data_IF_869349217490
#
_entry.id   IF_869349217490
#
_cell.length_a   1.000
_cell.length_b   1.000
_cell.length_c   1.000
_cell.angle_alpha   90.00
_cell.angle_beta   90.00
_cell.angle_gamma   90.00
#
_symmetry.space_group_name_H-M   'P 1'
#
loop_
_entity.id
_entity.type
_entity.pdbx_description
1 polymer ?
#
# COMPACT_ATOMS: atom_id res chain seq x y z
N UNK A 1 -0.46 -33.98 -8.85
CA UNK A 1 0.03 -32.69 -8.71
C UNK A 1 -0.74 -32.06 -8.73
N UNK A 2 -1.24 -30.35 -8.36
CA UNK A 2 -2.05 -29.83 -8.23
C UNK A 2 -2.32 -29.07 -9.80
N UNK A 3 -3.05 -28.82 -10.20
CA UNK A 3 -3.39 -28.25 -11.29
C UNK A 3 -2.34 -26.61 -11.31
N UNK A 4 -2.19 -26.29 -12.24
CA UNK A 4 -2.18 -24.61 -12.08
C UNK A 4 -2.95 -24.02 -12.23
N UNK A 5 -2.61 -22.57 -11.97
CA UNK A 5 -3.88 -21.52 -11.72
C UNK A 5 -3.19 -20.13 -12.48
N UNK A 6 -4.40 -19.38 -13.20
CA UNK A 6 -4.06 -18.29 -13.83
C UNK A 6 -4.43 -17.00 -12.75
N UNK A 7 -3.87 -16.34 -12.63
CA UNK A 7 -3.87 -14.77 -11.51
C UNK A 7 -3.23 -13.67 -12.11
N UNK A 8 -3.56 -12.94 -11.96
CA UNK A 8 -3.11 -11.21 -11.81
C UNK A 8 -2.50 -10.72 -10.82
N UNK A 9 -1.81 -10.06 -10.68
CA UNK A 9 -0.55 -9.61 -9.85
C UNK A 9 -0.02 -8.63 -10.08
N UNK A 10 0.42 -7.96 -8.55
CA UNK A 10 1.29 -6.42 -9.07
C UNK A 10 2.39 -7.53 -8.24
N UNK A 11 4.15 -7.36 -8.59
CA UNK A 11 5.09 -7.38 -8.04
C UNK A 11 5.66 -6.65 -7.16
N UNK A 12 4.83 -6.91 -5.99
CA UNK A 12 5.66 -6.38 -4.89
C UNK A 12 7.09 -6.10 -4.37
N UNK A 13 7.49 -7.19 -4.27
CA UNK A 13 9.47 -7.59 -4.13
C UNK A 13 9.85 -8.67 -4.98
N UNK A 14 11.55 -8.44 -5.01
CA UNK A 14 11.57 -9.51 -5.63
C UNK A 14 13.25 -9.87 -5.24
N UNK A 15 13.43 -10.64 -5.04
CA UNK A 15 14.59 -11.47 -4.23
C UNK A 15 15.27 -12.37 -4.32
N UNK A 16 16.44 -11.80 -5.29
CA UNK A 16 17.30 -12.99 -5.95
C UNK A 16 17.63 -14.05 -4.55
N UNK A 17 17.51 -15.49 -5.19
CA UNK A 17 17.62 -16.84 -5.07
C UNK A 17 18.37 -16.99 -5.64
N UNK A 18 19.71 -18.31 -4.80
CA UNK A 18 20.49 -19.51 -5.42
C UNK A 18 21.10 -18.61 -6.99
N UNK A 19 21.66 -19.24 -7.94
CA UNK A 19 22.73 -18.58 -8.61
C UNK A 19 21.59 -17.82 -10.23
N UNK A 20 20.16 -18.40 -10.41
CA UNK A 20 19.40 -18.19 -11.29
C UNK A 20 17.75 -17.85 -10.87
N UNK A 21 17.92 -18.51 -9.79
CA UNK A 21 16.26 -18.03 -9.08
C UNK A 21 15.90 -16.71 -8.73
N UNK A 22 14.84 -16.61 -8.67
CA UNK A 22 14.43 -14.93 -7.96
C UNK A 22 12.78 -15.70 -6.81
N UNK A 23 12.88 -14.97 -5.30
CA UNK A 23 11.48 -15.34 -4.53
C UNK A 23 10.80 -14.08 -5.10
N UNK A 24 9.62 -14.17 -5.22
CA UNK A 24 8.33 -13.01 -5.06
C UNK A 24 7.96 -12.97 -4.40
N UNK A 25 7.47 -12.01 -3.89
CA UNK A 25 6.45 -11.21 -3.13
C UNK A 25 5.57 -10.78 -4.37
N UNK A 26 4.24 -11.24 -4.30
CA UNK A 26 3.17 -10.92 -5.13
C UNK A 26 1.67 -10.36 -4.22
N UNK A 27 0.85 -9.31 -4.70
CA UNK A 27 -0.33 -8.96 -4.41
C UNK A 27 -1.38 -9.33 -5.49
N UNK A 28 -2.51 -10.29 -5.47
CA UNK A 28 -2.88 -10.76 -6.42
C UNK A 28 -4.07 -10.11 -6.05
N UNK A 29 -5.62 -10.05 -7.54
CA UNK A 29 -6.82 -9.52 -7.45
C UNK A 29 -6.98 -10.68 -6.63
N UNK A 30 -7.28 -11.87 -6.43
CA UNK A 30 -8.31 -12.84 -6.69
C UNK A 30 -7.46 -13.89 -5.42
N UNK A 31 -6.76 -13.66 -4.66
CA UNK A 31 -5.24 -14.33 -3.75
C UNK A 31 -5.00 -13.11 -2.78
N UNK A 32 -5.57 -12.46 -2.55
CA UNK A 32 -4.04 -11.28 -2.14
C UNK A 32 -2.65 -11.94 -2.09
N UNK A 33 -2.32 -11.82 -0.82
CA UNK A 33 -0.76 -12.21 -0.89
C UNK A 33 -0.03 -13.36 -0.86
N UNK A 34 0.34 -13.86 -2.27
CA UNK A 34 1.61 -14.84 -2.81
C UNK A 34 2.50 -14.69 -2.67
N UNK A 35 3.54 -15.50 -2.01
CA UNK A 35 5.20 -15.79 -2.11
C UNK A 35 5.13 -16.71 -3.57
N UNK A 36 5.95 -16.67 -4.47
CA UNK A 36 6.73 -17.69 -5.42
C UNK A 36 7.88 -17.67 -5.71
N UNK A 37 8.15 -18.39 -6.34
CA UNK A 37 9.54 -18.91 -7.41
C UNK A 37 9.48 -18.80 -8.29
N UNK A 38 10.83 -17.98 -9.09
CA UNK A 38 10.80 -17.80 -10.46
C UNK A 38 11.59 -18.53 -10.53
N UNK A 39 11.92 -19.99 -11.17
CA UNK A 39 13.52 -20.31 -11.44
C UNK A 39 14.26 -20.24 -12.67
N UNK A 40 15.15 -20.14 -12.88
CA UNK A 40 16.14 -19.74 -14.21
C UNK A 40 15.82 -18.75 -14.57
N UNK A 41 15.23 -17.49 -13.64
CA UNK A 41 14.66 -16.35 -14.26
C UNK A 41 15.45 -15.06 -14.59
N UNK A 42 16.88 -15.46 -14.21
CA UNK A 42 18.13 -14.90 -14.00
C UNK A 42 18.91 -15.38 -15.24
N UNK A 43 18.85 -16.33 -15.86
CA UNK A 43 19.74 -16.65 -16.81
C UNK A 43 19.36 -15.84 -18.14
N UNK A 44 20.65 -15.92 -19.03
CA UNK A 44 20.65 -14.37 -20.53
C UNK A 44 19.70 -15.14 -21.29
N UNK A 45 19.21 -16.28 -21.45
CA UNK A 45 17.98 -16.87 -22.10
C UNK A 45 16.73 -17.27 -21.71
N UNK A 46 16.30 -16.61 -20.52
CA UNK A 46 14.95 -16.20 -19.99
C UNK A 46 14.34 -15.24 -19.97
N UNK A 47 13.05 -16.63 -20.65
CA UNK A 47 11.88 -15.67 -21.44
C UNK A 47 11.08 -14.82 -20.50
N UNK A 48 11.22 -14.69 -18.72
CA UNK A 48 10.62 -13.96 -17.88
C UNK A 48 11.24 -13.29 -17.58
N UNK A 49 12.44 -12.79 -17.16
CA UNK A 49 13.47 -12.48 -16.82
C UNK A 49 13.05 -10.35 -16.19
N UNK A 50 12.45 -10.06 -17.83
CA UNK A 50 12.11 -8.62 -17.49
C UNK A 50 10.93 -8.25 -17.50
N UNK A 51 9.82 -9.23 -17.46
CA UNK A 51 8.55 -9.56 -16.67
C UNK A 51 8.09 -9.26 -15.35
N UNK A 52 8.88 -9.88 -14.27
CA UNK A 52 9.09 -10.06 -13.30
C UNK A 52 9.47 -9.48 -11.97
N UNK A 53 9.77 -8.04 -12.96
CA UNK A 53 10.61 -7.03 -12.02
C UNK A 53 9.63 -5.98 -10.53
N UNK A 54 10.21 -5.83 -10.06
CA UNK A 54 9.46 -5.12 -8.31
C UNK A 54 8.41 -3.61 -9.87
N UNK A 55 7.46 -3.37 -9.09
CA UNK A 55 6.15 -2.53 -9.88
C UNK A 55 5.64 -3.04 -10.64
N UNK A 56 5.56 -4.18 -11.46
CA UNK A 56 5.17 -4.31 -12.69
C UNK A 56 3.99 -5.70 -12.48
N UNK A 57 2.95 -5.23 -13.06
CA UNK A 57 1.08 -5.75 -13.44
C UNK A 57 1.84 -6.80 -13.93
N UNK A 58 1.19 -7.98 -13.75
CA UNK A 58 1.46 -9.70 -14.60
C UNK A 58 0.56 -10.21 -14.58
N UNK A 59 -0.13 -10.50 -16.00
CA UNK A 59 -0.77 -12.12 -15.74
C UNK A 59 0.44 -13.74 -15.38
N UNK A 60 -0.01 -14.39 -14.52
CA UNK A 60 0.92 -15.76 -14.38
C UNK A 60 0.19 -16.16 -14.32
N UNK A 61 0.85 -17.69 -14.57
CA UNK A 61 0.82 -19.18 -14.58
C UNK A 61 1.87 -19.22 -12.97
N UNK A 62 0.89 -19.70 -12.29
CA UNK A 62 1.25 -20.21 -11.03
C UNK A 62 1.41 -22.17 -11.08
N UNK A 63 2.15 -22.48 -10.16
CA UNK A 63 1.69 -24.32 -9.84
C UNK A 63 2.17 -24.50 -8.12
N UNK A 64 1.06 -25.41 -7.82
CA UNK A 64 1.79 -24.93 -6.12
C UNK A 64 2.83 -25.76 -5.66
N UNK A 65 3.74 -25.09 -4.99
CA UNK A 65 4.76 -25.64 -4.22
C UNK A 65 4.44 -27.29 -3.51
N UNK A 66 5.37 -27.46 -2.72
CA UNK A 66 5.50 -28.66 -1.70
C UNK A 66 5.19 -27.64 -0.33
N UNK A 67 5.38 -26.43 -0.45
CA UNK A 67 5.50 -25.50 0.79
C UNK A 67 4.41 -24.15 0.32
N UNK A 68 5.11 -23.02 1.45
CA UNK A 68 4.40 -21.34 1.39
C UNK A 68 4.70 -21.21 -0.44
N UNK A 69 5.80 -21.74 -0.87
CA UNK A 69 5.98 -20.97 -2.02
C UNK A 69 5.33 -21.93 -3.88
N UNK A 70 4.44 -20.73 -4.14
CA UNK A 70 4.28 -21.38 -6.05
C UNK A 70 5.35 -21.23 -6.63
N UNK A 71 5.34 -22.27 -7.69
CA UNK A 71 6.45 -22.04 -9.02
C UNK A 71 5.72 -21.25 -10.01
N UNK A 72 6.21 -19.93 -10.70
CA UNK A 72 6.24 -19.85 -12.08
C UNK A 72 6.76 -20.13 -12.96
N UNK A 73 5.04 -20.86 -13.67
CA UNK A 73 5.81 -21.41 -14.63
C UNK A 73 5.61 -20.69 -16.05
N UNK A 74 4.32 -19.43 -16.26
CA UNK A 74 4.67 -18.56 -17.47
C UNK A 74 3.99 -17.21 -16.48
N UNK A 75 4.61 -16.23 -17.66
CA UNK A 75 4.22 -14.97 -17.25
C UNK A 75 4.23 -13.99 -18.23
N UNK A 76 3.55 -13.09 -18.18
CA UNK A 76 3.01 -11.70 -19.02
C UNK A 76 2.99 -10.71 -18.70
N UNK A 77 3.26 -9.73 -19.47
CA UNK A 77 3.31 -8.40 -18.76
C UNK A 77 2.11 -7.58 -18.70
N UNK A 78 1.06 -7.16 -18.04
CA UNK A 78 -0.27 -6.19 -18.09
C UNK A 78 0.30 -4.76 -17.95
N UNK A 79 0.81 -4.63 -16.97
CA UNK A 79 1.67 -3.31 -17.46
C UNK A 79 3.23 -3.19 -16.89
N UNK A 80 4.25 -2.58 -16.83
CA UNK A 80 5.71 -2.15 -16.83
C UNK A 80 5.94 -1.25 -16.29
N UNK A 81 4.71 -0.10 -15.71
CA UNK A 81 4.93 1.24 -15.66
C UNK A 81 6.81 1.97 -15.55
N UNK A 82 6.73 1.72 -17.13
CA UNK A 82 8.48 2.00 -17.60
C UNK A 82 8.64 3.37 -16.85
N UNK A 83 8.26 4.22 -16.75
CA UNK A 83 8.66 5.84 -16.51
C UNK A 83 8.83 5.88 -15.23
N UNK A 84 8.10 5.10 -13.90
CA UNK A 84 8.79 4.68 -12.65
C UNK A 84 9.81 4.33 -12.70
N UNK A 85 10.36 4.09 -13.23
CA UNK A 85 12.35 3.45 -13.16
C UNK A 85 12.83 4.75 -13.57
N UNK A 86 12.53 5.51 -14.27
CA UNK A 86 14.02 6.86 -15.26
C UNK A 86 13.33 8.02 -13.89
N UNK A 87 12.48 8.30 -12.78
CA UNK A 87 11.63 9.14 -11.82
C UNK A 87 12.40 8.69 -10.73
N UNK A 88 13.39 9.12 -9.86
CA UNK A 88 13.61 8.82 -8.40
C UNK A 88 12.56 9.20 -7.91
N UNK A 89 11.63 10.15 -7.49
CA UNK A 89 10.55 11.00 -6.94
C UNK A 89 9.27 9.65 -6.94
N UNK A 90 8.63 8.99 -8.17
CA UNK A 90 7.95 8.34 -8.53
C UNK A 90 8.13 7.01 -7.96
N UNK A 91 9.64 6.21 -8.28
CA UNK A 91 10.29 4.66 -8.05
C UNK A 91 9.98 4.91 -6.09
N UNK A 92 10.52 6.04 -5.81
CA UNK A 92 10.44 5.87 -3.92
C UNK A 92 9.03 5.86 -3.87
N UNK A 93 7.94 6.76 -4.38
CA UNK A 93 6.49 6.43 -3.62
C UNK A 93 6.11 5.20 -4.24
N UNK A 94 6.37 4.61 -5.13
CA UNK A 94 5.65 3.44 -5.54
C UNK A 94 6.48 2.43 -4.85
N UNK A 95 7.66 2.14 -4.39
CA UNK A 95 8.55 1.21 -3.87
C UNK A 95 7.65 1.54 -2.56
N UNK A 96 7.65 2.70 -1.55
CA UNK A 96 6.83 2.86 -0.33
C UNK A 96 5.61 2.20 -0.50
N UNK A 97 4.58 2.77 -1.52
CA UNK A 97 3.07 2.09 -1.61
C UNK A 97 3.42 0.34 -1.92
N UNK A 98 3.95 -0.41 -2.38
CA UNK A 98 4.27 -1.74 -2.42
C UNK A 98 4.82 -2.40 -0.91
N UNK A 99 5.77 -1.60 -0.45
CA UNK A 99 6.05 -2.11 1.14
C UNK A 99 4.93 -2.19 2.22
N UNK A 100 3.97 -0.83 1.92
CA UNK A 100 3.22 -0.54 2.83
C UNK A 100 1.72 -1.70 2.32
N UNK A 101 1.33 -2.10 1.11
CA UNK A 101 1.07 -3.39 1.02
C UNK A 101 1.20 -4.73 1.68
N UNK A 102 2.69 -4.88 1.20
CA UNK A 102 3.51 -5.95 1.72
C UNK A 102 3.21 -6.63 2.85
N UNK A 103 3.39 -5.12 3.93
CA UNK A 103 3.15 -5.09 5.34
C UNK A 103 2.17 -4.87 6.10
N UNK A 104 1.26 -4.65 5.11
CA UNK A 104 -0.50 -4.18 6.07
C UNK A 104 -1.10 -5.23 5.69
N UNK A 105 -1.05 -6.46 3.97
CA UNK A 105 -1.65 -6.82 3.52
C UNK A 105 -1.47 -8.46 3.82
N UNK A 106 -0.97 -9.33 4.96
CA UNK A 106 0.03 -10.34 5.14
C UNK A 106 -0.80 -11.28 4.56
N UNK A 107 -2.12 -11.49 4.69
CA UNK A 107 -2.70 -12.72 4.00
C UNK A 107 -3.42 -13.20 2.61
N UNK A 108 -3.61 -14.13 2.71
CA UNK A 108 -3.72 -14.64 1.18
C UNK A 108 -5.27 -14.53 1.16
N UNK A 109 -5.90 -13.87 1.58
CA UNK A 109 -7.67 -13.27 1.96
C UNK A 109 -7.41 -12.33 0.50
N UNK A 110 -8.14 -12.84 -0.55
CA UNK A 110 -8.73 -11.50 -1.70
C UNK A 110 -9.08 -10.03 -1.29
N UNK A 111 -8.37 -9.30 -1.05
CA UNK A 111 -8.48 -7.82 -0.70
C UNK A 111 -8.44 -7.15 -2.25
N UNK A 112 -9.69 -6.74 -2.89
CA UNK A 112 -9.96 -6.52 -4.15
C UNK A 112 -9.79 -4.65 -4.22
N UNK A 113 -10.30 -4.06 -3.10
CA UNK A 113 -10.04 -2.55 -3.34
C UNK A 113 -8.77 -2.10 -2.92
N UNK A 114 -7.76 -3.16 -2.41
CA UNK A 114 -6.58 -2.81 -2.03
C UNK A 114 -5.48 -3.50 -3.00
N UNK A 115 -5.76 -3.79 -4.05
CA UNK A 115 -5.62 -4.29 -5.35
C UNK A 115 -5.65 -3.39 -6.12
N UNK A 116 -6.72 -2.88 -6.76
CA UNK A 116 -7.23 -1.41 -7.17
C UNK A 116 -6.63 -0.84 -7.16
N UNK A 117 -6.40 0.22 -5.34
CA UNK A 117 -5.58 1.06 -5.26
C UNK A 117 -4.51 1.10 -5.49
N UNK A 118 -3.87 -0.13 -5.17
CA UNK A 118 -2.48 -0.34 -5.56
C UNK A 118 -2.05 -0.51 -6.64
N UNK A 119 -2.62 -0.96 -7.90
CA UNK A 119 -2.81 -0.73 -9.29
C UNK A 119 -2.94 0.96 -9.69
N UNK A 120 -3.88 1.07 -9.06
CA UNK A 120 -4.02 2.94 -9.32
C UNK A 120 -2.74 3.78 -9.28
N UNK A 121 -2.46 3.60 -7.53
CA UNK A 121 -1.53 4.24 -7.31
C UNK A 121 0.05 4.22 -8.53
N UNK A 122 0.39 3.11 -8.61
CA UNK A 122 1.34 3.00 -9.70
C UNK A 122 0.76 3.26 -10.81
N UNK A 123 -0.30 3.32 -11.62
CA UNK A 123 -0.21 4.00 -12.86
C UNK A 123 -0.49 5.77 -12.85
N UNK A 124 -0.88 6.21 -11.71
CA UNK A 124 -0.98 7.85 -10.84
C UNK A 124 0.59 8.24 -11.14
N UNK A 125 1.39 7.08 -10.68
CA UNK A 125 2.85 8.03 -10.19
C UNK A 125 3.98 7.61 -11.43
N UNK A 126 3.39 6.51 -12.31
CA UNK A 126 4.29 6.23 -14.14
C UNK A 126 3.74 7.31 -14.95
N UNK A 127 2.29 7.57 -14.98
CA UNK A 127 2.11 9.07 -16.21
C UNK A 127 2.47 10.00 -15.47
N UNK A 128 2.08 10.93 -14.09
CA UNK A 128 1.68 12.02 -13.75
C UNK A 128 3.18 12.22 -12.56
N UNK A 129 4.06 12.47 -12.82
CA UNK A 129 5.29 12.60 -12.15
C UNK A 129 5.20 13.93 -11.04
N UNK A 130 4.51 14.54 -11.45
CA UNK A 130 3.85 15.91 -10.36
C UNK A 130 2.85 14.98 -8.82
N UNK A 131 2.32 13.87 -9.47
CA UNK A 131 1.51 13.23 -8.36
C UNK A 131 2.96 12.36 -7.17
N UNK A 132 4.19 12.13 -7.40
CA UNK A 132 4.78 12.08 -6.15
C UNK A 132 5.08 13.08 -5.14
N UNK A 133 4.12 13.84 -4.64
CA UNK A 133 4.02 14.22 -3.40
C UNK A 133 3.78 13.52 -2.19
N UNK A 134 4.18 13.96 -1.09
CA UNK A 134 3.71 14.10 0.79
C UNK A 134 2.64 13.64 0.41
N UNK A 135 1.82 14.48 0.14
CA UNK A 135 0.55 14.36 -0.03
C UNK A 135 -0.57 13.44 -0.51
N UNK A 136 0.11 13.13 -1.85
CA UNK A 136 -0.60 12.23 -2.05
C UNK A 136 0.05 10.60 -1.71
N UNK A 137 1.38 10.55 -1.16
CA UNK A 137 1.45 9.30 -0.73
C UNK A 137 0.87 8.76 0.41
N UNK A 138 0.45 10.11 1.24
CA UNK A 138 -0.41 9.95 2.55
C UNK A 138 -1.76 9.65 2.60
N UNK A 139 -2.56 10.08 1.22
CA UNK A 139 -3.72 10.12 0.60
C UNK A 139 -4.10 8.07 0.36
N UNK A 140 -2.44 7.92 -0.47
CA UNK A 140 -2.84 6.30 -0.68
C UNK A 140 -2.64 5.64 0.71
N UNK A 141 -1.96 6.02 1.64
CA UNK A 141 -2.16 5.59 2.98
C UNK A 141 -2.94 5.49 3.22
N UNK A 142 -4.08 6.69 3.44
CA UNK A 142 -5.14 6.96 4.37
C UNK A 142 -6.27 5.76 3.74
N UNK A 143 -6.21 5.57 2.09
CA UNK A 143 -6.91 4.75 1.21
C UNK A 143 -6.86 3.47 2.05
N UNK A 144 -5.40 3.10 1.78
CA UNK A 144 -5.09 1.79 2.16
C UNK A 144 -5.33 1.03 3.71
N UNK A 145 -5.39 2.17 4.72
CA UNK A 145 -6.29 2.29 6.03
C UNK A 145 -7.56 1.27 5.87
N UNK A 146 -8.12 2.42 5.09
CA UNK A 146 -9.63 2.08 4.89
C UNK A 146 -10.10 0.54 3.90
N UNK A 147 -9.17 0.25 3.03
CA UNK A 147 -9.14 -1.16 2.44
C UNK A 147 -8.73 -2.40 3.29
N UNK A 148 -7.69 -2.38 4.70
CA UNK A 148 -7.71 -2.85 4.98
C UNK A 148 -8.61 -3.33 6.54
N UNK A 149 -9.40 -2.41 6.82
CA UNK A 149 -10.40 -2.23 8.25
C UNK A 149 -9.83 -1.61 8.88
N UNK A 150 -8.29 -0.80 8.95
CA UNK A 150 -8.13 0.02 9.80
C UNK A 150 -8.72 1.55 9.79
N UNK A 151 -9.79 1.88 9.05
CA UNK A 151 -9.87 3.49 9.23
C UNK A 151 -10.25 4.18 10.35
N UNK A 152 -9.35 5.17 10.86
CA UNK A 152 -10.10 6.04 11.67
C UNK A 152 -11.20 6.57 12.01
N UNK A 153 -12.01 6.74 13.10
CA UNK A 153 -13.08 7.56 13.41
C UNK A 153 -13.00 8.87 13.20
N UNK A 154 -13.46 9.89 12.12
CA UNK A 154 -13.06 10.72 11.86
C UNK A 154 -14.30 12.08 12.13
N UNK A 155 -16.02 11.48 12.14
CA UNK A 155 -16.46 11.83 12.31
C UNK A 155 -17.22 12.85 13.35
N UNK A 156 -16.93 11.37 14.58
CA UNK A 156 -17.19 11.82 16.31
C UNK A 156 -16.40 11.98 16.68
N UNK A 157 -15.70 11.89 17.98
CA UNK A 157 -15.30 11.92 18.98
C UNK A 157 -15.01 10.09 19.29
N UNK A 158 -14.10 9.09 19.05
CA UNK A 158 -14.13 7.86 18.75
C UNK A 158 -14.39 7.27 20.75
N UNK A 159 -14.35 8.21 21.05
CA UNK A 159 -14.14 7.43 23.10
C UNK A 159 -15.65 7.99 23.35
N UNK A 160 -16.26 8.62 23.30
CA UNK A 160 -17.30 9.32 23.66
C UNK A 160 -18.98 9.57 22.66
N UNK A 161 -18.83 9.75 21.51
CA UNK A 161 -19.13 9.81 20.23
C UNK A 161 -19.96 11.61 20.21
N UNK A 162 -18.88 12.21 20.72
CA UNK A 162 -19.03 13.85 20.58
C UNK A 162 -19.29 14.26 19.40
N UNK A 163 -19.78 15.22 18.49
CA UNK A 163 -19.65 15.36 16.99
C UNK A 163 -19.10 17.22 17.28
N UNK A 164 -18.71 17.99 18.36
CA UNK A 164 -18.36 19.33 18.26
C UNK A 164 -16.71 19.13 18.78
N UNK A 165 -16.44 20.76 18.62
CA UNK A 165 -15.10 20.38 19.67
C UNK A 165 -13.95 19.00 19.53
N UNK A 166 -13.70 19.13 18.48
CA UNK A 166 -13.08 17.41 17.66
C UNK A 166 -11.29 17.96 17.07
N UNK A 167 -10.58 18.23 18.46
CA UNK A 167 -8.98 18.74 18.10
C UNK A 167 -8.17 18.28 18.59
N UNK A 168 -7.88 16.99 18.70
CA UNK A 168 -6.96 15.84 19.27
C UNK A 168 -7.32 14.56 18.58
N UNK A 169 -6.44 13.73 18.17
CA UNK A 169 -6.45 12.35 17.46
C UNK A 169 -5.74 11.00 18.67
N UNK A 170 -6.07 10.35 18.71
CA UNK A 170 -5.47 9.46 20.07
C UNK A 170 -5.75 7.78 19.06
N UNK A 171 -4.90 7.44 18.65
CA UNK A 171 -4.76 5.87 18.11
C UNK A 171 -5.56 4.58 18.77
N UNK A 172 -5.12 4.96 20.31
CA UNK A 172 -5.79 3.82 21.08
C UNK A 172 -7.36 4.21 21.33
N UNK A 173 -7.93 5.47 21.23
CA UNK A 173 -9.25 5.20 20.97
C UNK A 173 -9.80 5.14 19.76
N UNK A 174 -9.07 4.77 18.82
CA UNK A 174 -9.33 4.34 17.13
C UNK A 174 -9.46 5.59 16.51
N UNK A 175 -9.16 6.76 16.74
CA UNK A 175 -9.50 8.59 15.74
C UNK A 175 -9.60 9.39 16.10
N UNK A 176 -10.15 10.54 16.18
CA UNK A 176 -10.61 11.73 16.37
C UNK A 176 -11.03 11.85 17.97
N UNK A 177 -10.58 12.39 18.61
CA UNK A 177 -11.53 13.08 20.12
C UNK A 177 -11.54 14.65 20.63
N UNK A 178 -13.07 14.41 21.17
CA UNK A 178 -12.75 16.03 22.12
C UNK A 178 -12.31 16.46 23.18
N UNK A 179 -12.19 17.35 23.96
CA UNK A 179 -11.12 17.61 25.38
C UNK A 179 -11.58 16.65 26.45
N UNK A 180 -12.65 16.29 26.57
CA UNK A 180 -13.04 15.15 27.22
C UNK A 180 -12.67 14.22 27.49
N UNK A 181 -11.88 13.49 25.89
CA UNK A 181 -11.48 12.26 25.66
C UNK A 181 -9.82 12.34 25.67
N UNK A 182 -9.42 13.15 25.24
CA UNK A 182 -7.56 14.26 24.76
C UNK A 182 -6.19 13.28 25.60
N UNK A 183 -6.75 12.37 26.51
CA UNK A 183 -5.91 11.93 28.04
C UNK A 183 -5.10 10.58 27.01
N UNK A 184 -3.97 10.59 26.52
CA UNK A 184 -3.21 10.26 25.45
C UNK A 184 -3.18 10.28 24.02
N UNK A 185 -3.52 11.46 23.69
CA UNK A 185 -4.06 11.88 22.14
C UNK A 185 -2.99 13.01 21.68
N UNK A 186 -2.85 13.28 20.27
CA UNK A 186 -1.75 14.80 20.28
C UNK A 186 -3.25 15.36 19.57
N UNK A 187 -2.58 16.97 19.43
CA UNK A 187 -3.42 17.77 18.76
C UNK A 187 -3.31 17.83 17.51
N UNK A 188 -4.56 17.96 16.70
CA UNK A 188 -4.59 17.63 15.59
C UNK A 188 -5.42 18.82 15.01
N UNK A 189 -4.90 19.94 14.25
CA UNK A 189 -5.14 20.80 13.59
C UNK A 189 -6.66 20.36 12.63
N UNK A 190 -7.61 21.68 12.70
CA UNK A 190 -8.89 21.76 11.38
C UNK A 190 -8.35 21.16 10.01
N UNK A 191 -6.59 21.74 9.64
CA UNK A 191 -6.66 21.41 8.11
C UNK A 191 -6.14 20.18 7.94
N UNK A 192 -5.09 19.47 9.21
CA UNK A 192 -5.19 18.14 9.42
C UNK A 192 -6.45 16.89 8.86
N UNK A 193 -7.55 17.58 10.08
CA UNK A 193 -8.63 16.87 9.79
C UNK A 193 -9.13 16.52 8.59
N UNK A 194 -9.09 17.86 8.14
CA UNK A 194 -10.23 17.84 6.73
C UNK A 194 -9.36 17.40 5.87
N UNK A 195 -8.29 17.18 6.07
CA UNK A 195 -7.40 16.09 4.98
C UNK A 195 -7.53 14.72 4.78
N UNK A 196 -7.63 14.52 6.08
CA UNK A 196 -8.17 12.87 6.78
C UNK A 196 -9.48 12.53 6.20
N UNK A 197 -10.13 13.27 6.37
CA UNK A 197 -11.95 13.25 5.94
C UNK A 197 -11.66 13.05 4.42
N UNK A 198 -11.25 13.87 3.77
CA UNK A 198 -10.94 14.29 2.00
C UNK A 198 -10.61 13.42 2.21
N UNK A 199 -9.16 12.77 2.19
CA UNK A 199 -8.06 11.93 1.86
C UNK A 199 -8.98 10.46 1.87
N UNK A 200 -9.85 10.20 2.54
CA UNK A 200 -11.10 8.98 2.29
C UNK A 200 -11.76 9.21 1.20
N UNK A 201 -12.59 10.63 1.21
CA UNK A 201 -13.56 10.21 0.06
C UNK A 201 -13.54 10.86 -1.11
N UNK A 202 -12.56 11.83 -1.26
CA UNK A 202 -11.84 12.36 -2.62
C UNK A 202 -11.30 11.10 -3.41
N UNK A 203 -11.23 11.14 -4.46
CA UNK A 203 -10.60 10.25 -6.05
C UNK A 203 -9.24 10.58 -5.27
N UNK A 204 -8.06 9.39 -5.57
CA UNK A 204 -6.56 8.80 -5.23
C UNK A 204 -5.99 10.59 -5.46
N UNK A 205 -6.48 10.83 -6.93
CA UNK A 205 -5.50 11.61 -7.74
C UNK A 205 -6.20 13.30 -7.56
N UNK A 206 -7.00 13.06 -6.91
CA UNK A 206 -7.72 14.76 -6.01
C UNK A 206 -8.10 14.64 -4.84
N UNK A 207 -6.56 14.20 -4.07
CA UNK A 207 -6.83 14.22 -3.24
C UNK A 207 -6.46 15.77 -2.02
N UNK A 208 -6.74 16.29 -0.82
CA UNK A 208 -6.83 17.98 -0.49
C UNK A 208 -5.39 18.10 -0.57
N UNK A 209 -4.97 19.37 -0.78
CA UNK A 209 -3.93 20.55 -0.19
C UNK A 209 -4.05 20.35 1.38
N UNK A 210 -2.71 20.35 1.68
CA UNK A 210 -2.30 20.73 2.74
C UNK A 210 -0.55 21.31 3.53
N UNK A 211 -0.64 21.92 4.19
CA UNK A 211 0.45 22.33 4.81
C UNK A 211 1.68 21.82 5.30
N UNK A 212 2.75 21.59 5.18
CA UNK A 212 3.62 20.66 5.56
C UNK A 212 3.71 20.51 7.47
N UNK A 213 3.20 21.09 8.29
CA UNK A 213 2.49 21.02 9.50
C UNK A 213 1.30 20.20 9.49
N UNK A 214 0.68 20.28 8.50
CA UNK A 214 -0.23 19.31 8.79
C UNK A 214 -0.53 18.09 8.10
N UNK A 215 0.21 17.89 6.97
CA UNK A 215 0.81 16.68 6.22
C UNK A 215 1.67 15.64 7.79
N UNK A 216 2.20 16.35 8.45
CA UNK A 216 3.05 15.95 9.79
C UNK A 216 2.23 15.43 10.70
N UNK A 217 1.05 16.23 11.21
CA UNK A 217 0.45 15.84 12.11
C UNK A 217 -0.86 14.37 11.37
N UNK A 218 -1.23 14.29 9.52
CA UNK A 218 -1.59 13.25 9.02
C UNK A 218 -1.01 12.30 9.37
N UNK A 219 0.12 12.11 8.85
CA UNK A 219 1.58 10.79 8.92
C UNK A 219 1.58 10.49 10.28
N UNK A 220 1.40 11.24 11.34
CA UNK A 220 1.76 10.77 12.71
C UNK A 220 0.20 9.86 13.02
N UNK A 221 -0.92 10.57 12.80
CA UNK A 221 -1.90 9.75 13.18
C UNK A 221 -2.13 8.73 12.33
N UNK A 222 -1.85 8.35 10.81
CA UNK A 222 -1.45 7.14 10.22
C UNK A 222 -0.49 6.18 11.11
N UNK A 223 0.63 6.18 11.33
CA UNK A 223 1.65 6.11 11.52
C UNK A 223 1.26 5.59 13.20
N UNK A 224 0.51 6.23 14.02
CA UNK A 224 0.29 6.00 15.66
C UNK A 224 -0.52 4.60 15.39
N UNK A 225 -1.71 4.88 13.99
CA UNK A 225 -3.19 3.72 13.96
C UNK A 225 -2.35 2.52 13.56
N UNK A 226 -1.47 2.78 12.60
CA UNK A 226 -0.93 1.49 11.84
C UNK A 226 -0.01 0.45 12.91
N UNK A 227 0.47 0.94 14.32
CA UNK A 227 1.54 0.97 15.17
C UNK A 227 0.15 0.22 16.28
N UNK A 228 -0.81 0.56 16.50
CA UNK A 228 -1.52 0.37 17.17
C UNK A 228 -2.45 -0.89 16.75
N UNK A 229 -2.99 -0.46 15.83
CA UNK A 229 -4.43 -2.03 15.76
C UNK A 229 -3.41 -2.38 14.44
N UNK A 230 -2.20 -2.42 13.70
CA UNK A 230 -2.03 -3.77 12.73
C UNK A 230 -1.00 -4.15 13.29
N UNK A 231 0.00 -3.46 14.35
CA UNK A 231 1.20 -3.97 14.71
C UNK A 231 2.11 -3.65 13.52
N UNK A 232 2.12 -2.29 12.64
CA UNK A 232 3.12 -2.55 11.27
C UNK A 232 3.52 -0.97 11.45
N UNK A 233 4.84 -1.13 11.53
CA UNK A 233 5.39 0.18 11.30
C UNK A 233 6.33 0.68 9.98
N UNK A 234 5.75 2.03 9.51
CA UNK A 234 6.51 2.13 8.03
C UNK A 234 6.86 3.34 7.82
N UNK A 235 7.93 3.53 7.11
CA UNK A 235 8.79 4.33 6.54
C UNK A 235 8.15 5.68 6.78
N UNK A 236 8.56 6.64 7.38
CA UNK A 236 7.66 8.32 7.30
C UNK A 236 7.54 8.88 6.03
N UNK A 237 6.77 9.26 5.84
CA UNK A 237 6.44 10.14 3.91
C UNK A 237 7.37 11.29 4.61
N UNK A 238 9.00 11.45 3.49
CA UNK A 238 9.79 12.45 3.66
C UNK A 238 8.85 13.51 2.69
#
# INVERSE_FOLDING_TARGET
>A
MPAPFKTEAVVLRSIRYGEADRILHLYSEDRGRIGAIAKGVRRVKSRMGGRLEPLSRVALILREGRGDLHTVTGADTVDAHPWLRERRESLDRATQACDAVLRLLDSSDPNRPAYNLLCHELQLLDREPAAATRAQALAFRMKLLLAAGFAPELAACAACGEREHLGAFSASAGGIVCPGCEAGSFPLSAEAHEYLVGALVRPLADHPAASERALAQVDRAIGETLEHHAHVRLRRVA
#
